data_IF_640546035754
#
_entry.id   IF_640546035754
#
_cell.length_a   1.000
_cell.length_b   1.000
_cell.length_c   1.000
_cell.angle_alpha   90.00
_cell.angle_beta   90.00
_cell.angle_gamma   90.00
#
_symmetry.space_group_name_H-M   'P 1'
#
loop_
_entity.id
_entity.type
_entity.pdbx_description
1 polymer ?
#
# COMPACT_ATOMS: atom_id res chain seq x y z
N UNK A 1 15.95 -4.07 -7.88
CA UNK A 1 14.84 -4.49 -6.81
C UNK A 1 15.18 -3.51 -6.16
N UNK A 2 14.32 -2.56 -5.64
CA UNK A 2 14.35 -2.11 -4.11
C UNK A 2 13.49 -2.78 -3.26
N UNK A 3 14.37 -3.25 -2.56
CA UNK A 3 13.68 -4.25 -1.61
C UNK A 3 12.41 -3.71 -0.42
N UNK A 4 12.34 -2.63 -0.26
CA UNK A 4 11.52 -1.72 0.72
C UNK A 4 9.92 -1.66 -0.11
N UNK A 5 10.28 -1.79 -1.51
CA UNK A 5 9.00 -1.85 -2.19
C UNK A 5 8.34 -3.09 -2.13
N UNK A 6 9.12 -4.34 -2.04
CA UNK A 6 8.66 -5.35 -2.54
C UNK A 6 7.53 -5.60 -1.51
N UNK A 7 7.48 -5.63 -0.35
CA UNK A 7 6.32 -5.49 0.17
C UNK A 7 4.82 -5.22 0.03
N UNK A 8 4.55 -4.30 -0.84
CA UNK A 8 3.59 -3.87 -1.47
C UNK A 8 3.04 -4.70 -2.47
N UNK A 9 4.35 -4.98 -3.13
CA UNK A 9 3.66 -5.31 -4.92
C UNK A 9 3.35 -6.85 -3.92
N UNK A 10 3.89 -7.65 -3.20
CA UNK A 10 3.57 -9.31 -2.78
C UNK A 10 1.92 -9.17 -2.45
N UNK A 11 2.26 -7.79 -1.35
CA UNK A 11 0.32 -7.68 -1.17
C UNK A 11 -0.87 -7.32 -1.91
N UNK A 12 -0.44 -6.76 -2.89
CA UNK A 12 -1.34 -6.27 -4.10
C UNK A 12 -1.06 -7.11 -4.86
N UNK A 13 -0.29 -8.23 -5.48
CA UNK A 13 -0.78 -9.15 -6.26
C UNK A 13 -1.71 -9.85 -5.84
N UNK A 14 -2.27 -10.15 -4.68
CA UNK A 14 -3.32 -10.99 -3.84
C UNK A 14 -4.57 -10.44 -3.72
N UNK A 15 -4.30 -8.93 -3.42
CA UNK A 15 -5.75 -8.38 -3.33
C UNK A 15 -5.93 -7.03 -4.40
N UNK A 16 -5.26 -6.89 -5.32
CA UNK A 16 -5.99 -5.53 -6.37
C UNK A 16 -6.88 -5.80 -6.54
N UNK A 17 -7.40 -6.95 -7.87
CA UNK A 17 -8.43 -7.09 -8.24
C UNK A 17 -9.53 -6.62 -7.12
N UNK A 18 -9.62 -7.64 -5.74
CA UNK A 18 -10.91 -7.22 -5.13
C UNK A 18 -11.00 -5.67 -4.37
N UNK A 19 -9.66 -4.86 -4.19
CA UNK A 19 -9.76 -3.64 -3.93
C UNK A 19 -9.72 -2.85 -5.03
N UNK A 20 -9.48 -2.92 -6.16
CA UNK A 20 -10.26 -2.00 -7.30
C UNK A 20 -11.34 -2.25 -7.73
N UNK A 21 -12.00 -4.03 -7.46
CA UNK A 21 -13.72 -4.06 -7.58
C UNK A 21 -14.65 -3.16 -6.50
N UNK A 22 -14.02 -3.12 -5.48
CA UNK A 22 -14.57 -2.73 -4.09
C UNK A 22 -14.78 -1.09 -4.48
N UNK A 23 -13.38 0.10 -5.17
CA UNK A 23 -13.22 0.78 -5.39
C UNK A 23 -14.46 1.73 -6.19
N UNK A 24 -14.28 0.48 -7.01
CA UNK A 24 -15.29 0.53 -8.50
C UNK A 24 -16.62 0.85 -8.05
N UNK A 25 -17.14 -0.61 -6.85
CA UNK A 25 -18.51 -0.30 -6.32
C UNK A 25 -18.97 0.68 -5.07
N UNK A 26 -18.30 1.83 -5.24
CA UNK A 26 -18.20 3.23 -4.20
C UNK A 26 -17.93 2.37 -2.57
N UNK A 27 -17.56 1.02 -2.23
CA UNK A 27 -17.90 0.69 -0.74
C UNK A 27 -16.72 -0.53 -0.53
N UNK A 28 -15.67 -0.01 -0.07
CA UNK A 28 -14.46 -1.08 0.51
C UNK A 28 -15.34 -1.86 1.68
N UNK A 29 -15.06 -3.30 1.75
CA UNK A 29 -15.43 -4.54 2.35
C UNK A 29 -14.37 -5.09 3.10
N UNK A 30 -13.36 -5.49 2.42
CA UNK A 30 -12.10 -6.36 2.81
C UNK A 30 -11.04 -5.43 2.97
N UNK A 31 -9.75 -6.41 3.67
CA UNK A 31 -8.50 -5.68 4.35
C UNK A 31 -7.12 -5.52 3.71
N UNK A 32 -7.31 -4.32 2.69
CA UNK A 32 -6.11 -4.09 1.90
C UNK A 32 -6.03 -2.32 1.99
N UNK A 33 -6.17 -1.91 2.63
CA UNK A 33 -5.87 -0.06 3.15
C UNK A 33 -4.65 -0.03 2.81
N UNK A 34 -3.94 -0.50 3.97
CA UNK A 34 -2.44 -0.17 4.35
C UNK A 34 -1.62 -0.93 3.52
N UNK A 35 -1.80 -1.16 2.20
CA UNK A 35 -1.00 -1.43 1.05
C UNK A 35 -1.17 -1.29 -0.55
N UNK A 36 -2.55 -0.59 -0.29
CA UNK A 36 -2.92 -0.35 -1.54
C UNK A 36 -3.13 1.36 -1.92
N UNK A 37 -3.57 1.97 -0.34
CA UNK A 37 -2.98 3.19 -0.12
C UNK A 37 -2.46 3.40 1.33
N UNK A 38 -1.14 3.54 1.43
CA UNK A 38 0.03 3.22 2.39
C UNK A 38 -0.04 5.08 3.14
N UNK A 39 0.19 4.51 4.18
CA UNK A 39 0.56 6.26 4.94
C UNK A 39 1.68 6.52 5.75
N UNK A 40 1.83 7.41 5.81
CA UNK A 40 3.36 7.87 6.37
C UNK A 40 3.43 7.17 8.25
N UNK A 41 4.87 6.46 8.55
CA UNK A 41 5.28 6.20 9.55
C UNK A 41 4.86 6.75 10.75
N UNK A 42 4.21 6.12 11.73
CA UNK A 42 3.46 7.35 12.90
C UNK A 42 2.31 7.34 12.76
N UNK A 43 1.75 7.32 11.57
CA UNK A 43 0.18 7.76 11.53
C UNK A 43 -0.60 6.53 12.77
N UNK A 44 -0.67 5.35 11.81
CA UNK A 44 -0.50 3.81 12.53
C UNK A 44 -0.57 3.64 13.34
N UNK A 45 -1.06 3.15 14.51
CA UNK A 45 -0.67 2.27 15.83
C UNK A 45 -0.50 0.58 15.50
N UNK A 46 -1.64 0.21 14.55
CA UNK A 46 -1.75 -1.43 14.58
C UNK A 46 -0.05 -1.70 13.62
N UNK A 47 0.10 -3.24 14.24
CA UNK A 47 1.61 -3.93 13.82
C UNK A 47 1.35 -3.53 11.98
N UNK A 48 0.22 -4.03 11.41
CA UNK A 48 -0.10 -4.22 9.76
C UNK A 48 -0.18 -2.66 9.48
N UNK A 49 -0.49 -1.39 9.82
CA UNK A 49 -0.14 0.03 9.87
C UNK A 49 1.63 0.41 9.35
N UNK A 50 1.74 -0.23 10.70
CA UNK A 50 3.86 0.20 11.12
C UNK A 50 4.43 -0.56 9.81
N UNK A 51 4.04 -1.82 9.69
CA UNK A 51 4.26 -3.04 8.61
C UNK A 51 4.28 -2.12 7.32
N UNK A 52 3.10 -2.08 7.02
CA UNK A 52 3.40 -1.46 5.32
C UNK A 52 3.67 0.13 5.33
N UNK A 53 3.63 0.78 6.20
CA UNK A 53 4.33 2.36 6.65
C UNK A 53 4.94 2.74 5.75
N UNK A 54 4.66 3.74 4.75
CA UNK A 54 5.81 4.99 4.09
C UNK A 54 6.98 5.22 5.33
N UNK A 55 8.03 5.60 5.15
CA UNK A 55 9.26 5.76 6.58
C UNK A 55 9.01 7.44 6.30
N UNK A 56 9.42 8.12 4.83
CA UNK A 56 9.71 9.17 4.69
C UNK A 56 9.15 9.68 3.04
N UNK A 57 9.73 11.49 2.98
CA UNK A 57 8.86 11.58 1.35
C UNK A 57 9.55 10.75 0.87
N UNK A 58 11.28 10.13 1.17
CA UNK A 58 11.80 9.70 -0.41
C UNK A 58 11.46 8.08 -0.96
N UNK A 59 10.80 7.48 0.35
CA UNK A 59 10.37 6.55 0.17
C UNK A 59 8.78 6.96 -0.26
N UNK A 60 8.11 8.17 -0.25
CA UNK A 60 6.69 8.26 -0.92
C UNK A 60 7.23 8.67 -2.24
N UNK A 61 8.48 9.28 -2.67
CA UNK A 61 8.98 9.70 -4.20
C UNK A 61 9.39 8.15 -5.04
N UNK A 62 9.71 7.33 -4.17
CA UNK A 62 10.49 6.02 -4.63
C UNK A 62 9.25 4.97 -4.96
N UNK A 63 7.86 4.94 -3.77
CA UNK A 63 6.82 4.37 -4.73
C UNK A 63 6.17 4.86 -5.63
N UNK A 64 6.12 6.33 -5.44
CA UNK A 64 5.00 6.89 -6.74
C UNK A 64 5.91 6.85 -8.15
N UNK A 65 7.26 7.00 -7.88
CA UNK A 65 7.43 6.82 -9.05
C UNK A 65 8.15 5.38 -9.73
N UNK A 66 7.66 4.13 -9.04
CA UNK A 66 7.53 3.31 -9.01
C UNK A 66 6.28 2.31 -10.34
N UNK A 67 7.09 1.76 -11.49
CA UNK A 67 6.29 1.41 -12.36
C UNK A 67 5.09 1.06 -12.35
N UNK A 68 4.82 0.06 -11.44
CA UNK A 68 3.30 -0.77 -11.07
C UNK A 68 2.97 -0.17 -9.57
N UNK A 69 3.71 0.64 -8.91
CA UNK A 69 2.68 0.78 -7.96
C UNK A 69 2.17 2.88 -7.77
N UNK A 70 2.60 3.84 -8.62
CA UNK A 70 2.64 4.72 -9.08
C UNK A 70 2.15 4.85 -10.15
#
# INVERSE_FOLDING_TARGET
>A
MNQELCKFLVAQENDYATALSEIKSGRKKTHWMWYIFPQIAGLGQSEISKYYAIRDLDEAKTYLNHPVLG
#
